data_IF_706552701196
#
_entry.id   IF_706552701196
#
_cell.length_a   1.000
_cell.length_b   1.000
_cell.length_c   1.000
_cell.angle_alpha   90.00
_cell.angle_beta   90.00
_cell.angle_gamma   90.00
#
_symmetry.space_group_name_H-M   'P 1'
#
loop_
_entity.id
_entity.type
_entity.pdbx_description
1 polymer ?
#
# COMPACT_ATOMS: atom_id res chain seq x y z
N UNK A 1 -18.42 -12.45 20.41
CA UNK A 1 -18.38 -11.02 19.80
C UNK A 1 -17.81 -10.37 20.25
N UNK A 2 -16.90 -9.86 19.27
CA UNK A 2 -15.93 -8.66 18.66
C UNK A 2 -16.09 -7.54 18.50
N UNK A 3 -15.30 -6.50 19.14
CA UNK A 3 -15.30 -5.14 19.20
C UNK A 3 -14.42 -4.52 18.93
N UNK A 4 -14.10 -3.57 18.51
CA UNK A 4 -13.30 -2.72 18.06
C UNK A 4 -13.35 -1.00 19.19
N UNK A 5 -12.00 -0.99 19.45
CA UNK A 5 -12.03 0.35 20.48
C UNK A 5 -11.12 1.81 19.58
N UNK A 6 -12.25 2.26 19.42
CA UNK A 6 -11.76 3.73 18.26
C UNK A 6 -10.66 4.84 19.39
N UNK A 7 -10.27 5.48 18.65
CA UNK A 7 -9.52 6.50 19.42
C UNK A 7 -9.84 7.24 20.46
N UNK A 8 -11.59 8.07 20.27
CA UNK A 8 -12.22 8.19 20.96
C UNK A 8 -12.40 7.46 22.46
N UNK A 9 -11.91 6.55 22.53
CA UNK A 9 -12.33 5.60 23.32
C UNK A 9 -14.05 4.76 23.87
N UNK A 10 -14.60 5.20 22.64
CA UNK A 10 -15.87 3.96 22.71
C UNK A 10 -15.74 3.12 21.79
N UNK A 11 -16.13 2.25 22.22
CA UNK A 11 -16.35 0.49 21.39
C UNK A 11 -17.27 0.43 20.60
N UNK A 12 -16.86 -0.28 19.36
CA UNK A 12 -17.96 -0.83 18.32
C UNK A 12 -17.83 -1.88 18.26
N UNK A 13 -19.17 -2.61 18.01
CA UNK A 13 -19.27 -3.95 17.84
C UNK A 13 -18.61 -4.37 16.29
N UNK A 14 -18.14 -5.16 15.86
CA UNK A 14 -17.71 -5.53 14.07
C UNK A 14 -17.69 -7.00 14.34
N UNK A 15 -19.13 -7.53 14.75
CA UNK A 15 -19.39 -9.29 14.53
C UNK A 15 -19.90 -9.19 13.00
N UNK A 16 -20.27 -8.72 12.64
CA UNK A 16 -20.79 -8.52 11.19
C UNK A 16 -19.81 -7.84 9.90
N UNK A 17 -18.28 -7.83 10.68
CA UNK A 17 -16.95 -7.41 9.83
C UNK A 17 -16.00 -8.86 9.66
N UNK A 18 -16.52 -9.86 10.81
CA UNK A 18 -16.00 -11.06 10.77
C UNK A 18 -16.23 -12.05 10.04
N UNK A 19 -15.27 -12.73 9.13
CA UNK A 19 -15.77 -13.74 8.42
C UNK A 19 -15.32 -14.71 8.85
N UNK A 20 -14.72 -15.11 9.69
CA UNK A 20 -14.22 -16.45 10.31
C UNK A 20 -13.64 -16.51 11.65
N UNK A 21 -13.95 -17.40 12.60
CA UNK A 21 -13.21 -17.40 14.04
C UNK A 21 -11.54 -17.73 13.46
N UNK A 22 -10.66 -17.12 14.63
CA UNK A 22 -9.67 -17.12 14.23
C UNK A 22 -8.91 -17.66 15.33
N UNK A 23 -8.29 -19.02 15.50
CA UNK A 23 -7.39 -19.62 15.95
C UNK A 23 -6.68 -18.93 17.63
N UNK A 24 -6.61 -19.46 18.64
CA UNK A 24 -6.42 -19.07 19.54
C UNK A 24 -4.80 -18.52 19.73
N UNK A 25 -4.64 -17.08 20.53
CA UNK A 25 -3.56 -16.56 19.77
C UNK A 25 -3.64 -15.50 18.79
N UNK A 26 -4.40 -15.31 17.94
CA UNK A 26 -4.98 -14.71 16.84
C UNK A 26 -5.73 -13.29 17.38
N UNK A 27 -5.66 -12.38 16.88
CA UNK A 27 -6.69 -11.42 16.82
C UNK A 27 -6.64 -10.65 15.46
N UNK A 28 -8.04 -9.91 15.52
CA UNK A 28 -8.23 -9.08 14.01
C UNK A 28 -7.69 -7.67 14.44
N UNK A 29 -7.38 -6.65 13.68
CA UNK A 29 -6.72 -5.67 13.93
C UNK A 29 -7.05 -4.86 12.38
N UNK A 30 -6.99 -3.59 12.64
CA UNK A 30 -7.48 -2.55 11.13
C UNK A 30 -5.77 -2.05 10.81
N UNK A 31 -5.71 -2.40 9.55
CA UNK A 31 -3.96 -1.73 9.19
C UNK A 31 -3.20 -0.44 9.47
N UNK A 32 -4.38 0.83 9.81
CA UNK A 32 -4.07 1.98 10.84
C UNK A 32 -3.56 1.76 12.29
N UNK A 33 -3.62 0.24 13.01
CA UNK A 33 -3.28 -0.13 13.95
C UNK A 33 -1.89 -0.52 14.11
N UNK A 34 -1.07 -1.19 12.97
CA UNK A 34 0.07 -1.83 12.83
C UNK A 34 0.63 -0.63 11.90
N UNK A 35 0.26 -0.05 10.72
CA UNK A 35 1.24 1.08 9.72
C UNK A 35 0.56 1.77 9.50
N UNK A 36 1.28 3.05 8.38
CA UNK A 36 0.81 4.18 8.15
C UNK A 36 0.43 3.84 6.37
N UNK A 37 -0.27 4.48 6.13
CA UNK A 37 -0.58 4.46 4.57
C UNK A 37 -0.21 5.82 4.21
N UNK A 38 0.69 6.25 2.91
CA UNK A 38 0.80 7.25 2.51
C UNK A 38 0.99 7.08 0.84
N UNK A 39 0.38 8.64 0.20
CA UNK A 39 0.33 8.09 -1.62
C UNK A 39 1.78 8.38 -2.55
N UNK A 40 1.79 8.32 -3.14
CA UNK A 40 3.15 8.91 -4.12
C UNK A 40 2.65 10.12 -4.83
N UNK A 41 3.23 10.66 -5.94
CA UNK A 41 3.10 11.99 -6.90
C UNK A 41 2.93 11.43 -7.88
N UNK A 42 2.40 12.09 -8.89
CA UNK A 42 2.51 12.17 -10.32
C UNK A 42 3.61 13.50 -10.37
N UNK A 43 4.33 13.41 -11.41
CA UNK A 43 5.23 14.58 -12.12
C UNK A 43 5.03 16.03 -12.10
N UNK A 44 6.01 17.23 -11.27
CA UNK A 44 5.15 17.83 -11.80
C UNK A 44 5.01 18.47 -13.47
N UNK A 45 4.12 19.43 -13.30
CA UNK A 45 3.34 19.91 -14.66
C UNK A 45 4.56 21.00 -15.50
N UNK A 46 4.95 20.40 -16.52
CA UNK A 46 5.94 20.62 -17.43
C UNK A 46 7.12 19.03 -17.29
N UNK A 47 7.38 18.77 -16.39
CA UNK A 47 8.03 17.71 -15.81
C UNK A 47 8.30 16.56 -16.68
N UNK A 48 8.81 15.89 -17.64
CA UNK A 48 9.23 14.74 -18.34
C UNK A 48 9.86 13.95 -17.56
N UNK A 49 9.83 12.35 -18.49
CA UNK A 49 10.99 11.56 -18.41
C UNK A 49 12.19 11.21 -18.46
N UNK A 50 13.29 11.27 -17.89
CA UNK A 50 14.33 11.41 -18.88
C UNK A 50 15.03 10.52 -19.71
N UNK A 51 15.49 10.26 -20.85
CA UNK A 51 15.74 9.63 -21.73
C UNK A 51 17.22 8.80 -21.47
N UNK A 52 17.53 9.43 -20.75
CA UNK A 52 18.83 8.47 -19.98
C UNK A 52 18.57 8.05 -18.79
N UNK A 53 19.36 6.88 -18.40
CA UNK A 53 19.04 6.53 -16.95
C UNK A 53 20.23 7.34 -16.04
N UNK A 54 19.40 7.72 -14.93
CA UNK A 54 19.27 8.92 -13.61
C UNK A 54 19.69 7.82 -12.51
N UNK A 55 19.91 8.67 -11.19
CA UNK A 55 19.78 7.75 -10.17
C UNK A 55 18.39 7.47 -9.51
N UNK A 56 17.79 8.69 -10.05
CA UNK A 56 16.08 8.40 -9.45
C UNK A 56 15.43 7.97 -10.34
N UNK A 57 14.40 6.72 -10.37
CA UNK A 57 13.52 5.97 -10.73
C UNK A 57 12.69 6.53 -10.07
N UNK A 58 11.62 6.61 -11.18
CA UNK A 58 10.30 6.48 -11.02
C UNK A 58 9.09 5.58 -11.06
N UNK A 59 8.86 4.61 -9.85
CA UNK A 59 8.03 3.50 -10.08
C UNK A 59 7.08 3.87 -9.96
N UNK A 60 6.05 3.36 -11.63
CA UNK A 60 5.02 3.11 -12.04
C UNK A 60 3.76 1.57 -11.54
N UNK A 61 2.75 1.89 -12.02
CA UNK A 61 1.55 0.96 -11.44
C UNK A 61 2.15 -0.26 -12.76
N UNK A 62 2.71 -0.13 -13.58
CA UNK A 62 3.28 -0.94 -15.07
C UNK A 62 4.25 -1.89 -14.29
N UNK A 63 5.02 -1.04 -13.74
CA UNK A 63 6.53 -1.67 -13.28
C UNK A 63 5.95 -2.73 -11.85
N UNK A 64 4.88 -2.25 -11.40
CA UNK A 64 4.56 -3.23 -9.78
C UNK A 64 3.82 -4.74 -10.53
N UNK A 65 4.73 -5.71 -10.58
CA UNK A 65 4.67 -7.37 -11.26
C UNK A 65 4.89 -8.39 -10.36
N UNK A 66 4.13 -9.62 -10.19
CA UNK A 66 4.61 -10.52 -9.34
C UNK A 66 5.28 -10.39 -8.25
N UNK A 67 4.29 -9.64 -7.21
CA UNK A 67 4.34 -9.08 -5.58
C UNK A 67 5.54 -8.29 -5.53
N UNK A 68 6.53 -7.75 -6.79
CA UNK A 68 7.94 -7.00 -7.01
C UNK A 68 7.60 -5.63 -8.06
N UNK A 69 8.76 -5.47 -7.80
CA UNK A 69 8.86 -4.26 -8.93
C UNK A 69 9.73 -4.57 -9.91
N UNK A 70 9.25 -4.39 -11.42
CA UNK A 70 10.26 -5.06 -12.54
C UNK A 70 11.19 -3.67 -12.58
N UNK A 71 12.39 -4.39 -13.15
CA UNK A 71 13.14 -3.38 -12.88
C UNK A 71 13.86 -3.49 -14.72
N UNK A 72 13.33 -4.07 -15.42
CA UNK A 72 13.45 -4.13 -16.59
C UNK A 72 13.70 -2.81 -17.64
N UNK A 73 12.08 -1.92 -17.57
CA UNK A 73 11.59 -0.99 -18.17
C UNK A 73 11.17 -0.02 -17.30
N UNK A 74 12.28 0.53 -16.00
CA UNK A 74 12.27 1.65 -15.38
C UNK A 74 11.95 3.26 -16.04
N UNK A 75 11.56 4.14 -15.51
CA UNK A 75 11.36 5.42 -16.06
C UNK A 75 12.26 5.99 -15.03
N UNK A 76 13.06 7.22 -15.79
CA UNK A 76 13.73 8.06 -14.64
C UNK A 76 13.62 9.09 -14.74
N UNK A 77 13.95 9.85 -13.67
CA UNK A 77 13.38 11.59 -13.77
C UNK A 77 14.87 12.20 -13.18
N UNK A 78 14.76 13.89 -13.82
CA UNK A 78 16.20 14.49 -13.33
C UNK A 78 16.30 14.77 -12.00
N UNK A 79 17.38 14.99 -11.49
CA UNK A 79 17.49 16.02 -9.82
C UNK A 79 16.73 16.56 -9.92
N UNK A 80 16.40 17.63 -10.32
CA UNK A 80 15.57 19.10 -10.48
C UNK A 80 13.45 18.11 -10.07
N UNK A 81 13.45 16.90 -11.10
CA UNK A 81 11.86 16.72 -10.84
C UNK A 81 12.13 15.78 -9.53
N UNK A 82 12.87 15.13 -9.40
CA UNK A 82 13.64 14.16 -7.80
C UNK A 82 13.30 15.37 -6.73
N UNK A 83 14.06 16.29 -6.43
CA UNK A 83 13.87 17.24 -5.71
C UNK A 83 12.62 18.04 -5.55
N UNK A 84 11.93 18.56 -6.43
CA UNK A 84 10.73 18.74 -6.35
C UNK A 84 9.37 17.79 -5.32
N UNK A 85 9.64 16.56 -5.93
CA UNK A 85 8.67 15.21 -4.92
C UNK A 85 9.73 14.32 -4.39
N UNK A 86 10.63 14.85 -3.52
CA UNK A 86 11.46 14.26 -2.76
C UNK A 86 10.36 13.41 -1.33
N UNK A 87 9.93 13.87 -1.16
CA UNK A 87 8.85 13.37 0.22
C UNK A 87 7.94 12.25 -0.45
N UNK A 88 7.90 11.81 -1.95
CA UNK A 88 7.16 11.10 -2.28
C UNK A 88 7.61 9.33 -2.62
N UNK A 89 9.13 9.51 -2.08
CA UNK A 89 9.76 7.69 -2.39
C UNK A 89 9.02 7.13 -1.33
N UNK A 90 9.32 5.77 -2.25
CA UNK A 90 9.13 4.55 -0.82
C UNK A 90 10.43 3.77 -0.92
N UNK A 91 10.61 2.76 0.48
CA UNK A 91 12.06 2.42 0.58
C UNK A 91 11.68 0.83 0.76
N UNK A 92 12.82 -0.08 0.89
CA UNK A 92 13.04 -1.16 0.75
C UNK A 92 11.79 -1.43 2.05
N UNK A 93 12.27 -1.00 3.15
CA UNK A 93 11.37 -1.72 4.09
C UNK A 93 9.78 -1.60 4.28
N UNK A 94 9.21 -0.63 3.02
CA UNK A 94 7.71 -0.25 2.58
C UNK A 94 7.05 -1.79 1.67
N UNK A 95 6.19 -1.61 1.87
CA UNK A 95 5.17 -2.37 1.00
C UNK A 95 4.17 -1.38 -0.23
N UNK A 96 4.21 -1.59 -1.40
CA UNK A 96 3.03 -0.46 -2.04
C UNK A 96 1.98 -1.44 -2.25
N UNK A 97 0.60 -0.40 -2.65
CA UNK A 97 -0.83 -1.19 -2.58
C UNK A 97 -0.79 -0.10 -4.09
N UNK A 98 -1.42 -0.84 -5.56
CA UNK A 98 -1.97 0.10 -6.53
C UNK A 98 -3.07 0.76 -6.12
N UNK A 99 -3.61 2.08 -6.53
CA UNK A 99 -5.18 2.35 -6.20
C UNK A 99 -5.93 2.91 -7.42
N UNK A 100 -5.17 2.46 -8.55
CA UNK A 100 -6.12 3.52 -9.43
C UNK A 100 -4.83 2.59 -11.04
N UNK A 101 -5.76 1.99 -12.07
CA UNK A 101 -5.32 1.28 -12.96
C UNK A 101 -6.24 0.05 -12.61
N UNK A 102 -4.96 -0.81 -12.18
CA UNK A 102 -4.95 -2.51 -11.64
C UNK A 102 -5.23 -2.51 -10.19
N UNK A 103 -6.21 -2.38 -9.19
CA UNK A 103 -6.65 -1.79 -7.80
C UNK A 103 -6.05 -3.27 -7.03
N UNK A 104 -4.97 -2.61 -6.41
CA UNK A 104 -5.20 -3.55 -5.17
C UNK A 104 -4.13 -4.70 -5.75
N UNK A 105 -3.07 -4.35 -6.30
CA UNK A 105 -1.73 -5.20 -6.57
C UNK A 105 -0.83 -4.84 -5.27
N UNK A 106 -0.49 -5.79 -4.48
CA UNK A 106 0.23 -5.65 -3.41
C UNK A 106 1.85 -6.02 -3.74
N UNK A 107 2.57 -5.66 -3.63
CA UNK A 107 4.22 -6.23 -3.45
C UNK A 107 5.67 -5.45 -2.42
N UNK A 108 6.51 -5.86 -2.22
CA UNK A 108 7.89 -5.64 -1.95
C UNK A 108 8.27 -4.46 -2.47
N UNK A 109 9.44 -3.89 -2.30
CA UNK A 109 10.17 -2.92 -3.07
C UNK A 109 11.73 -3.47 -3.05
N UNK A 110 12.12 -4.00 -4.04
CA UNK A 110 13.57 -4.38 -4.43
C UNK A 110 14.61 -3.48 -3.62
N UNK A 111 15.48 -3.89 -3.02
CA UNK A 111 16.82 -3.36 -2.28
C UNK A 111 17.02 -2.28 -3.03
N UNK A 112 17.59 -2.26 -4.44
CA UNK A 112 17.77 -1.80 -5.64
C UNK A 112 16.90 -0.24 -6.19
N UNK A 113 15.77 -0.43 -5.53
CA UNK A 113 15.31 0.18 -5.56
C UNK A 113 14.41 1.63 -4.09
N UNK A 114 15.41 1.36 -3.24
CA UNK A 114 15.58 1.74 -1.84
C UNK A 114 15.39 3.45 -2.07
N UNK A 115 14.69 3.98 -1.71
CA UNK A 115 14.45 5.97 -2.16
C UNK A 115 13.82 6.35 -3.24
N UNK A 116 13.59 5.51 -4.51
CA UNK A 116 13.15 5.91 -5.33
C UNK A 116 11.42 6.09 -5.21
N UNK A 117 11.30 7.27 -6.21
CA UNK A 117 9.89 7.74 -6.44
C UNK A 117 8.66 7.34 -6.73
N UNK A 118 7.72 6.75 -5.78
CA UNK A 118 6.57 6.77 -6.47
C UNK A 118 5.11 7.45 -6.93
N UNK A 119 4.42 6.21 -7.86
CA UNK A 119 3.48 7.02 -8.54
C UNK A 119 2.67 7.87 -7.71
N UNK A 120 1.58 8.24 -7.83
CA UNK A 120 0.25 8.74 -7.99
C UNK A 120 -0.85 7.69 -7.39
N UNK A 121 -0.56 6.50 -8.59
CA UNK A 121 -1.58 5.89 -8.97
C UNK A 121 -1.34 4.04 -7.69
N UNK A 122 -0.42 4.90 -7.10
CA UNK A 122 -0.01 3.88 -5.59
C UNK A 122 0.56 4.63 -4.83
N UNK A 123 0.17 3.68 -3.36
CA UNK A 123 0.74 4.01 -1.71
C UNK A 123 1.54 3.33 -1.64
N UNK A 124 2.42 3.48 -0.23
CA UNK A 124 2.94 3.16 0.17
C UNK A 124 2.29 2.64 1.62
N UNK A 125 2.66 1.76 2.43
CA UNK A 125 2.69 1.42 3.23
C UNK A 125 3.90 1.32 4.58
N UNK A 126 3.79 2.10 5.21
CA UNK A 126 5.31 2.17 5.77
C UNK A 126 5.25 2.55 7.49
N UNK A 127 6.23 2.38 8.14
CA UNK A 127 6.32 2.02 9.51
C UNK A 127 5.35 0.73 10.57
N UNK A 128 5.89 -0.41 9.27
CA UNK A 128 4.65 -1.66 9.80
C UNK A 128 5.59 -2.03 10.85
N UNK A 129 4.59 -2.28 11.84
CA UNK A 129 4.76 -2.83 13.62
C UNK A 129 4.91 -4.14 13.25
N UNK A 130 4.58 -5.32 12.43
CA UNK A 130 4.39 -6.73 12.12
C UNK A 130 5.52 -6.95 11.25
N UNK A 131 5.61 -8.10 11.33
CA UNK A 131 6.26 -8.95 10.03
C UNK A 131 6.18 -8.58 8.27
N UNK A 132 6.85 -7.86 7.83
CA UNK A 132 6.35 -7.26 6.32
C UNK A 132 5.69 -7.97 5.03
N UNK A 133 6.76 -9.07 5.23
CA UNK A 133 6.43 -10.25 4.43
C UNK A 133 5.19 -10.56 4.83
N UNK A 134 4.77 -11.16 6.14
CA UNK A 134 3.46 -11.49 6.72
C UNK A 134 2.44 -10.85 6.21
N UNK A 135 2.59 -9.60 6.59
CA UNK A 135 1.32 -8.51 5.68
C UNK A 135 1.46 -8.55 4.44
N UNK A 136 2.57 -8.46 3.58
CA UNK A 136 2.49 -8.67 1.88
C UNK A 136 1.27 -9.66 1.86
N UNK A 137 1.68 -11.15 2.08
CA UNK A 137 0.88 -12.11 1.65
C UNK A 137 -0.76 -11.92 2.18
N UNK A 138 -1.38 -11.19 3.55
CA UNK A 138 -2.30 -10.99 4.02
C UNK A 138 -3.13 -10.15 3.10
N UNK A 139 -2.40 -9.32 2.81
CA UNK A 139 -2.74 -8.18 1.89
C UNK A 139 -3.26 -8.70 0.66
N UNK A 140 -2.81 -9.61 0.04
CA UNK A 140 -3.03 -10.43 -1.36
C UNK A 140 -4.02 -11.63 -0.53
N UNK A 141 -4.79 -11.68 0.23
CA UNK A 141 -5.58 -12.77 0.50
C UNK A 141 -7.03 -12.38 -0.21
N UNK A 142 -7.76 -13.01 -0.96
CA UNK A 142 -9.07 -12.69 -1.51
C UNK A 142 -9.68 -12.33 -0.14
N UNK A 143 -9.68 -12.24 0.75
CA UNK A 143 -11.03 -11.45 2.10
C UNK A 143 -10.37 -10.24 2.28
N UNK A 144 -9.20 -9.90 1.90
CA UNK A 144 -8.79 -8.66 1.90
C UNK A 144 -8.98 -7.73 0.61
N UNK A 145 -8.74 -8.33 -0.44
CA UNK A 145 -8.88 -8.08 -1.66
C UNK A 145 -10.61 -7.35 -1.89
N UNK A 146 -11.51 -8.53 -1.52
CA UNK A 146 -12.54 -7.65 -1.64
C UNK A 146 -13.20 -7.00 -1.00
N UNK A 147 -12.35 -6.93 0.23
CA UNK A 147 -12.35 -5.35 0.64
C UNK A 147 -12.28 -3.93 0.27
N UNK A 148 -11.22 -4.34 -0.47
CA UNK A 148 -10.98 -3.03 -1.50
C UNK A 148 -11.85 -3.11 -2.97
N UNK A 149 -12.49 -4.08 -2.84
CA UNK A 149 -13.42 -3.82 -4.66
C UNK A 149 -15.19 -3.49 -3.76
N UNK A 150 -15.31 -3.72 -2.68
CA UNK A 150 -16.41 -3.54 -2.37
C UNK A 150 -17.14 -2.58 -2.58
N UNK A 151 -16.58 -1.38 -2.16
CA UNK A 151 -16.73 0.21 -2.88
C UNK A 151 -16.21 0.84 -3.96
N UNK A 152 -15.60 0.33 -4.98
CA UNK A 152 -15.29 0.67 -6.21
C UNK A 152 -15.82 0.72 -7.49
N UNK A 153 -16.91 0.08 -7.06
CA UNK A 153 -18.18 -0.49 -8.17
C UNK A 153 -18.49 0.03 -9.44
N UNK A 154 -18.78 1.59 -8.28
CA UNK A 154 -19.95 2.61 -8.56
C UNK A 154 -19.44 3.64 -9.36
N UNK A 155 -18.56 3.61 -9.45
CA UNK A 155 -17.61 5.16 -10.18
C UNK A 155 -16.91 4.63 -11.92
N UNK A 156 -17.13 5.23 -12.93
CA UNK A 156 -16.48 5.15 -14.22
C UNK A 156 -14.40 4.80 -14.27
N UNK A 157 -14.44 5.68 -13.31
CA UNK A 157 -12.48 5.17 -12.90
C UNK A 157 -12.38 4.79 -11.80
N UNK A 158 -12.78 4.04 -11.33
CA UNK A 158 -12.54 3.35 -9.49
C UNK A 158 -11.26 3.70 -8.91
N UNK A 159 -11.13 4.59 -7.58
CA UNK A 159 -9.76 4.61 -7.35
C UNK A 159 -10.10 4.19 -5.71
N UNK A 160 -9.08 3.11 -5.55
CA UNK A 160 -9.32 2.86 -4.06
C UNK A 160 -8.38 4.27 -2.93
N UNK A 161 -9.18 4.01 -1.94
CA UNK A 161 -8.95 5.75 -0.67
C UNK A 161 -7.99 4.72 -0.04
N UNK A 162 -7.48 6.18 0.63
CA UNK A 162 -5.86 5.63 1.55
C UNK A 162 -7.13 4.84 2.57
N UNK A 163 -7.81 6.29 3.14
CA UNK A 163 -8.65 5.28 4.14
C UNK A 163 -9.10 4.14 4.31
N UNK A 164 -9.80 3.34 3.10
CA UNK A 164 -10.17 2.48 2.97
C UNK A 164 -9.24 1.28 3.29
N UNK A 165 -7.88 1.46 2.75
CA UNK A 165 -6.59 0.78 3.48
C UNK A 165 -6.65 0.67 4.31
N UNK A 166 -6.61 1.77 5.11
CA UNK A 166 -6.44 1.97 6.81
C UNK A 166 -7.56 1.15 7.01
N UNK A 167 -8.71 1.44 7.11
CA UNK A 167 -9.81 0.56 7.54
C UNK A 167 -9.59 -1.19 7.47
N UNK A 168 -9.07 -1.28 6.35
CA UNK A 168 -9.23 -2.80 6.16
C UNK A 168 -8.76 -4.00 7.95
N UNK A 169 -9.99 -4.78 7.86
CA UNK A 169 -9.58 -5.59 8.81
C UNK A 169 -8.97 -6.68 8.20
N UNK A 170 -7.81 -7.44 9.27
CA UNK A 170 -6.93 -8.19 8.85
C UNK A 170 -6.44 -9.22 10.14
N UNK A 171 -5.84 -10.64 10.01
CA UNK A 171 -5.77 -11.18 11.38
C UNK A 171 -4.46 -11.53 11.54
N UNK A 172 -3.90 -10.50 12.71
CA UNK A 172 -2.57 -10.88 13.38
C UNK A 172 -2.22 -11.90 14.00
N UNK A 173 -1.05 -13.04 14.32
CA UNK A 173 -1.19 -13.85 14.91
C UNK A 173 -0.31 -12.70 16.73
N UNK A 174 -0.73 -12.97 17.75
CA UNK A 174 -0.03 -12.29 18.74
C UNK A 174 1.11 -12.71 19.14
N UNK A 175 2.59 -12.22 19.11
CA UNK A 175 4.02 -12.07 19.32
C UNK A 175 3.95 -13.32 20.35
N UNK A 176 4.71 -14.25 20.49
CA UNK A 176 5.05 -14.73 21.52
C UNK A 176 6.46 -13.86 22.13
#
# INVERSE_FOLDING_TARGET
MHYEKLPDGSVKCIEDEIPFELPEGWAWCRVRDIAVVKGGKRLPKGASFSEEKTDHAYIRVTDMKNHSVNITDLRYISEDTFSAIKNYTISKDDLYVTIAGTIGVVGEVPALLDGMNLTENAVKITDIAINKSFLCVVLQTEFVQQQFQDKTHQVAMPKLALERILSTLIPICSRE
#
